data_IF_731876528801
#
_entry.id   IF_731876528801
#
_cell.length_a   1.000
_cell.length_b   1.000
_cell.length_c   1.000
_cell.angle_alpha   90.00
_cell.angle_beta   90.00
_cell.angle_gamma   90.00
#
_symmetry.space_group_name_H-M   'P 1'
#
loop_
_entity.id
_entity.type
_entity.pdbx_description
1 polymer ?
#
# COMPACT_ATOMS: atom_id res chain seq x y z
N UNK A 1 -65.12 -55.47 2.06
CA UNK A 1 -65.21 -54.45 0.37
C UNK A 1 -63.54 -53.62 1.06
N UNK A 2 -63.13 -53.49 0.21
CA UNK A 2 -62.19 -52.77 -0.06
C UNK A 2 -60.74 -52.71 0.33
N UNK A 3 -59.50 -53.80 0.13
CA UNK A 3 -58.52 -53.28 -0.80
C UNK A 3 -57.54 -51.86 -1.02
N UNK A 4 -56.25 -52.28 -0.48
CA UNK A 4 -55.61 -51.49 -1.48
C UNK A 4 -54.11 -52.17 -1.22
N UNK A 5 -53.80 -52.33 -2.34
CA UNK A 5 -51.89 -52.48 -2.66
C UNK A 5 -51.35 -51.42 -2.71
N UNK A 6 -49.90 -50.72 -2.73
CA UNK A 6 -49.05 -50.20 -3.03
C UNK A 6 -47.73 -50.27 -2.80
N UNK A 7 -46.59 -51.12 -3.11
CA UNK A 7 -45.19 -50.28 -2.61
C UNK A 7 -44.79 -48.77 -3.04
N UNK A 8 -43.77 -47.93 -2.70
CA UNK A 8 -42.59 -47.62 -3.10
C UNK A 8 -41.36 -47.97 -2.81
N UNK A 9 -40.58 -48.06 -4.08
CA UNK A 9 -39.16 -48.60 -4.08
C UNK A 9 -38.45 -46.83 -4.07
N UNK A 10 -37.75 -46.75 -3.10
CA UNK A 10 -36.94 -45.59 -3.05
C UNK A 10 -35.54 -45.41 -3.77
N UNK A 11 -35.42 -44.98 -4.69
CA UNK A 11 -34.59 -44.47 -5.88
C UNK A 11 -34.01 -43.54 -5.14
N UNK A 12 -32.61 -43.11 -4.77
CA UNK A 12 -31.93 -42.26 -4.26
C UNK A 12 -31.10 -41.97 -5.93
N UNK A 13 -31.46 -40.57 -6.39
CA UNK A 13 -30.52 -39.43 -7.18
C UNK A 13 -29.68 -38.93 -6.14
N UNK A 14 -28.26 -39.20 -6.67
CA UNK A 14 -27.12 -39.12 -6.16
C UNK A 14 -26.63 -37.55 -7.28
N UNK A 15 -26.99 -36.19 -7.06
CA UNK A 15 -26.65 -35.22 -7.30
C UNK A 15 -25.27 -35.43 -7.68
N UNK A 16 -24.62 -35.57 -8.42
CA UNK A 16 -23.46 -35.31 -8.95
C UNK A 16 -23.23 -34.09 -9.60
N UNK A 17 -23.12 -32.93 -8.45
CA UNK A 17 -22.83 -31.75 -9.05
C UNK A 17 -21.11 -31.49 -9.62
N UNK A 18 -21.20 -31.53 -11.23
CA UNK A 18 -19.73 -31.34 -11.46
C UNK A 18 -19.70 -30.08 -11.52
N UNK A 19 -18.90 -29.50 -10.55
CA UNK A 19 -18.37 -28.32 -10.64
C UNK A 19 -17.14 -27.74 -11.32
N UNK A 20 -17.60 -27.07 -12.70
CA UNK A 20 -17.26 -26.50 -13.42
C UNK A 20 -15.87 -25.56 -13.14
N UNK A 21 -14.74 -26.55 -13.24
CA UNK A 21 -13.62 -26.36 -12.48
C UNK A 21 -13.50 -24.45 -13.38
N UNK A 22 -13.01 -23.62 -12.45
CA UNK A 22 -12.76 -22.13 -13.28
C UNK A 22 -11.68 -22.17 -13.94
N UNK A 23 -11.72 -21.53 -15.24
CA UNK A 23 -10.94 -21.43 -16.29
C UNK A 23 -9.71 -20.81 -15.44
N UNK A 24 -8.28 -21.44 -16.11
CA UNK A 24 -6.91 -20.76 -15.28
C UNK A 24 -6.27 -20.31 -16.12
N UNK A 25 -5.93 -18.89 -16.32
CA UNK A 25 -4.39 -18.54 -16.74
C UNK A 25 -2.89 -18.80 -15.92
N UNK A 26 -2.65 -19.26 -17.09
CA UNK A 26 -0.88 -20.20 -16.67
C UNK A 26 -0.12 -19.07 -16.67
N UNK A 27 0.63 -18.68 -15.80
CA UNK A 27 1.60 -17.22 -15.62
C UNK A 27 3.15 -18.36 -15.79
N UNK A 28 2.89 -19.55 -15.35
CA UNK A 28 4.58 -20.25 -14.95
C UNK A 28 4.35 -21.60 -15.40
N UNK A 29 5.22 -22.53 -15.97
CA UNK A 29 4.51 -23.70 -16.11
C UNK A 29 6.25 -24.62 -16.15
N UNK A 30 6.03 -25.35 -15.37
CA UNK A 30 6.94 -26.43 -14.42
C UNK A 30 9.03 -25.46 -14.75
N UNK A 31 8.23 -24.00 -13.73
CA UNK A 31 9.59 -23.28 -13.99
C UNK A 31 10.05 -22.71 -15.00
N UNK A 32 9.10 -22.87 -16.29
CA UNK A 32 9.38 -21.51 -17.22
C UNK A 32 8.41 -20.45 -17.52
N UNK A 33 8.82 -19.24 -17.44
CA UNK A 33 8.06 -18.48 -17.62
C UNK A 33 6.80 -18.65 -19.13
N UNK A 34 5.36 -18.22 -18.83
CA UNK A 34 4.77 -18.30 -19.92
C UNK A 34 3.79 -16.97 -20.00
N UNK A 35 4.30 -15.77 -19.12
CA UNK A 35 3.55 -14.67 -19.25
C UNK A 35 5.13 -13.74 -19.01
N UNK A 36 4.58 -12.39 -19.73
CA UNK A 36 5.18 -11.40 -19.50
C UNK A 36 4.67 -10.28 -19.13
N UNK A 37 5.25 -9.61 -18.10
CA UNK A 37 4.89 -8.26 -17.50
C UNK A 37 4.84 -7.33 -18.10
N UNK A 38 3.99 -6.76 -19.02
CA UNK A 38 3.93 -5.20 -19.76
C UNK A 38 3.45 -4.00 -19.05
N UNK A 39 4.72 -3.00 -18.92
CA UNK A 39 4.03 -1.73 -18.77
C UNK A 39 3.83 -0.53 -19.88
N UNK A 40 3.32 0.47 -19.90
CA UNK A 40 3.29 0.95 -20.45
C UNK A 40 4.86 2.18 -21.15
N UNK A 41 4.55 2.90 -22.02
CA UNK A 41 6.58 2.97 -22.86
C UNK A 41 6.50 4.19 -21.64
N UNK A 42 6.05 4.71 -21.18
CA UNK A 42 6.36 5.85 -19.83
C UNK A 42 5.48 5.31 -18.39
N UNK A 43 5.91 4.24 -17.57
CA UNK A 43 5.02 4.42 -16.55
C UNK A 43 5.01 4.45 -15.59
N UNK A 44 4.07 4.93 -14.47
CA UNK A 44 4.16 5.67 -13.49
C UNK A 44 5.06 4.61 -12.29
N UNK A 45 5.57 5.45 -11.43
CA UNK A 45 5.88 5.35 -10.45
C UNK A 45 5.07 3.95 -9.49
N UNK A 46 4.18 3.91 -9.21
CA UNK A 46 3.04 2.93 -9.15
C UNK A 46 2.87 1.18 -9.86
N UNK A 47 3.29 2.28 -11.05
CA UNK A 47 3.14 0.81 -12.27
C UNK A 47 4.69 0.36 -12.58
N UNK A 48 5.49 0.80 -12.60
CA UNK A 48 7.09 0.45 -12.00
C UNK A 48 7.45 -0.74 -11.07
N UNK A 49 6.50 0.03 -9.42
CA UNK A 49 6.57 -1.26 -8.61
C UNK A 49 6.02 -1.61 -8.74
N UNK A 50 5.17 -1.79 -8.72
CA UNK A 50 3.61 -3.07 -8.95
C UNK A 50 4.45 -4.21 -10.04
N UNK A 51 4.64 -3.83 -11.30
CA UNK A 51 5.75 -4.78 -11.57
C UNK A 51 6.86 -5.55 -11.12
N UNK A 52 7.72 -4.86 -10.03
CA UNK A 52 8.59 -5.54 -9.78
C UNK A 52 8.47 -6.49 -8.59
N UNK A 53 6.96 -5.63 -7.38
CA UNK A 53 6.47 -6.77 -6.34
C UNK A 53 6.07 -7.92 -7.61
N UNK A 54 5.48 -7.87 -8.51
CA UNK A 54 4.64 -8.96 -9.37
C UNK A 54 5.86 -10.25 -9.22
N UNK A 55 6.78 -9.50 -9.98
CA UNK A 55 7.64 -10.60 -10.39
C UNK A 55 8.52 -11.01 -9.44
N UNK A 56 8.62 -10.14 -8.25
CA UNK A 56 9.44 -10.81 -7.34
C UNK A 56 8.62 -12.05 -6.62
N UNK A 57 7.54 -11.93 -6.36
CA UNK A 57 6.79 -12.60 -5.83
C UNK A 57 6.52 -13.98 -6.50
N UNK A 58 6.16 -13.80 -7.98
CA UNK A 58 6.39 -14.92 -9.03
C UNK A 58 7.76 -15.38 -8.89
N UNK A 59 8.29 -15.17 -9.05
CA UNK A 59 9.99 -15.63 -8.44
C UNK A 59 10.10 -16.45 -7.37
N UNK A 60 9.95 -15.84 -6.20
CA UNK A 60 9.95 -16.46 -5.20
C UNK A 60 8.77 -17.66 -5.00
N UNK A 61 7.94 -17.94 -5.54
CA UNK A 61 6.84 -18.56 -5.60
C UNK A 61 7.57 -19.95 -6.26
N UNK A 62 8.04 -19.90 -7.60
CA UNK A 62 7.87 -20.59 -8.40
C UNK A 62 9.52 -20.97 -9.00
N UNK A 63 10.57 -20.04 -8.61
CA UNK A 63 11.84 -20.10 -9.27
C UNK A 63 12.34 -19.48 -10.63
N UNK A 64 11.01 -19.05 -11.29
CA UNK A 64 10.91 -18.08 -12.65
C UNK A 64 10.71 -16.72 -12.51
N UNK A 65 11.69 -16.16 -12.93
CA UNK A 65 11.43 -14.72 -13.28
C UNK A 65 10.34 -14.16 -14.28
N UNK A 66 9.57 -13.48 -14.38
CA UNK A 66 8.42 -13.07 -15.50
C UNK A 66 9.44 -12.34 -16.38
N UNK A 67 9.19 -11.70 -17.14
CA UNK A 67 9.98 -10.29 -17.95
C UNK A 67 9.26 -9.40 -17.65
N UNK A 68 9.89 -8.68 -17.66
CA UNK A 68 9.04 -6.87 -17.65
C UNK A 68 9.51 -5.99 -18.71
N UNK A 69 8.63 -6.14 -19.43
CA UNK A 69 8.89 -5.40 -20.72
C UNK A 69 7.95 -3.78 -21.11
N UNK A 70 8.40 -2.68 -21.91
CA UNK A 70 7.55 -1.91 -22.14
C UNK A 70 6.88 -1.38 -23.42
N UNK A 71 5.78 -1.20 -23.64
CA UNK A 71 5.32 -0.87 -24.82
C UNK A 71 6.20 -0.18 -25.61
N UNK A 72 5.97 0.04 -27.31
CA UNK A 72 7.27 0.71 -27.97
C UNK A 72 8.66 -0.19 -28.02
N UNK A 73 8.63 -1.39 -27.31
CA UNK A 73 10.00 -2.31 -27.51
C UNK A 73 9.85 -3.31 -27.77
N UNK A 74 11.37 -4.61 -28.19
CA UNK A 74 10.50 -5.70 -28.41
C UNK A 74 9.96 -6.78 -27.24
N UNK A 75 8.91 -6.93 -27.64
CA UNK A 75 8.25 -7.86 -26.51
C UNK A 75 8.45 -9.31 -26.77
N UNK A 76 8.85 -10.36 -25.80
CA UNK A 76 9.32 -11.53 -25.91
C UNK A 76 7.87 -12.50 -26.47
N UNK A 77 7.76 -13.15 -26.95
CA UNK A 77 7.06 -14.01 -27.73
C UNK A 77 6.25 -15.10 -27.01
N UNK A 78 5.89 -14.50 -25.87
CA UNK A 78 5.02 -15.65 -24.55
C UNK A 78 3.60 -15.64 -25.07
N UNK A 79 2.67 -16.61 -24.75
CA UNK A 79 1.50 -16.53 -24.73
C UNK A 79 0.76 -15.90 -23.83
N UNK A 80 0.97 -15.36 -22.88
CA UNK A 80 0.18 -14.54 -21.86
C UNK A 80 0.98 -13.06 -21.64
N UNK A 81 0.22 -12.29 -21.70
CA UNK A 81 0.26 -10.68 -20.84
C UNK A 81 -0.06 -10.49 -19.62
N UNK A 82 0.63 -9.48 -18.91
CA UNK A 82 0.13 -9.13 -17.73
C UNK A 82 0.30 -7.59 -17.96
N UNK A 83 -0.66 -6.70 -18.60
CA UNK A 83 -0.52 -5.41 -18.27
C UNK A 83 -0.81 -4.61 -17.02
N UNK A 84 0.51 -4.00 -16.74
CA UNK A 84 0.32 -3.11 -15.24
C UNK A 84 0.08 -1.33 -15.92
N UNK A 85 -1.18 -0.86 -15.33
CA UNK A 85 -0.54 0.32 -15.05
C UNK A 85 -1.93 0.80 -16.63
N UNK A 86 -1.55 1.84 -16.45
CA UNK A 86 -2.28 2.66 -17.78
C UNK A 86 -1.65 2.76 -19.41
N UNK A 87 -1.60 1.23 -19.78
CA UNK A 87 -0.98 0.64 -21.09
C UNK A 87 -2.37 0.88 -21.78
N UNK A 88 -1.34 1.06 -23.43
CA UNK A 88 -1.81 0.83 -24.34
C UNK A 88 -3.60 0.09 -24.70
N UNK A 89 -2.89 -1.08 -24.43
CA UNK A 89 -3.72 -2.63 -24.18
C UNK A 89 -4.97 -2.55 -23.35
N UNK A 90 -4.73 -1.40 -21.91
CA UNK A 90 -5.79 -1.38 -21.28
C UNK A 90 -6.58 -0.18 -21.27
N UNK A 91 -5.85 0.68 -21.99
CA UNK A 91 -6.81 2.28 -22.67
C UNK A 91 -7.76 1.31 -23.43
N UNK A 92 -7.46 0.12 -24.68
CA UNK A 92 -8.39 -0.28 -25.88
C UNK A 92 -9.49 -0.87 -24.99
N UNK A 93 -9.09 -1.81 -23.48
CA UNK A 93 -10.15 -2.22 -23.08
C UNK A 93 -11.21 -1.31 -22.00
N UNK A 94 -11.02 -0.11 -22.53
CA UNK A 94 -11.52 1.01 -21.76
C UNK A 94 -11.51 1.20 -20.12
N UNK A 95 -9.90 0.42 -19.86
CA UNK A 95 -9.66 0.84 -18.84
C UNK A 95 -8.34 1.86 -18.68
N UNK A 96 -8.78 3.00 -19.63
CA UNK A 96 -7.56 4.16 -19.09
C UNK A 96 -7.78 4.89 -17.52
N UNK A 97 -6.77 5.36 -16.95
CA UNK A 97 -6.54 5.07 -15.36
C UNK A 97 -7.70 6.52 -15.28
N UNK A 98 -7.24 7.51 -15.95
CA UNK A 98 -8.49 8.75 -15.37
C UNK A 98 -9.73 8.65 -15.67
N UNK A 99 -10.15 6.97 -15.60
CA UNK A 99 -11.66 6.78 -15.42
C UNK A 99 -12.05 6.35 -14.17
N UNK A 100 -10.96 5.76 -13.29
CA UNK A 100 -11.05 5.55 -12.06
C UNK A 100 -11.26 6.41 -11.00
N UNK A 101 -12.01 5.90 -10.30
CA UNK A 101 -12.52 6.90 -8.96
C UNK A 101 -11.50 6.62 -8.03
N UNK A 102 -11.08 7.39 -6.88
CA UNK A 102 -10.39 7.76 -5.75
C UNK A 102 -9.84 6.46 -5.61
N UNK A 103 -8.21 5.93 -5.33
CA UNK A 103 -8.15 4.58 -4.54
C UNK A 103 -8.76 3.39 -5.55
N UNK A 104 -9.78 3.67 -6.55
CA UNK A 104 -10.09 2.51 -7.65
C UNK A 104 -9.30 1.98 -8.45
N UNK A 105 -9.61 0.60 -8.74
CA UNK A 105 -8.77 -0.34 -9.44
C UNK A 105 -9.44 -1.73 -9.86
N UNK A 106 -8.80 -2.26 -11.13
CA UNK A 106 -9.11 -3.51 -11.36
C UNK A 106 -8.43 -4.47 -12.02
N UNK A 107 -8.62 -5.70 -11.26
CA UNK A 107 -8.05 -6.83 -12.04
C UNK A 107 -9.25 -7.52 -13.13
N UNK A 108 -8.68 -7.63 -14.81
CA UNK A 108 -9.01 -7.71 -15.27
C UNK A 108 -8.54 -8.75 -16.64
N UNK A 109 -9.78 -10.11 -16.67
CA UNK A 109 -8.99 -11.17 -17.21
C UNK A 109 -9.57 -10.81 -19.22
N UNK A 110 -8.42 -10.65 -20.23
CA UNK A 110 -8.99 -11.21 -21.28
C UNK A 110 -8.74 -12.07 -21.94
N UNK A 111 -9.03 -12.41 -23.47
CA UNK A 111 -8.67 -13.68 -23.71
C UNK A 111 -7.42 -14.30 -24.05
N UNK A 112 -6.14 -13.40 -24.05
CA UNK A 112 -4.81 -13.62 -23.79
C UNK A 112 -3.92 -13.09 -22.96
N UNK A 113 -4.65 -12.25 -22.09
CA UNK A 113 -4.25 -11.01 -21.31
C UNK A 113 -4.82 -10.45 -19.63
N UNK A 114 -4.16 -10.47 -18.54
CA UNK A 114 -4.38 -9.56 -17.34
C UNK A 114 -4.07 -8.06 -17.34
N UNK A 115 -5.29 -7.59 -16.81
CA UNK A 115 -4.68 -6.34 -16.88
C UNK A 115 -4.94 -5.81 -15.64
N UNK A 116 -4.15 -5.50 -14.62
CA UNK A 116 -3.77 -4.89 -13.26
C UNK A 116 -4.00 -3.26 -13.52
N UNK A 117 -5.41 -2.45 -13.35
CA UNK A 117 -5.10 -1.29 -13.58
C UNK A 117 -5.50 -0.34 -12.22
N UNK A 118 -5.40 0.53 -11.91
CA UNK A 118 -6.11 1.86 -10.88
C UNK A 118 -5.56 3.14 -11.46
N UNK A 119 -6.56 3.82 -10.85
CA UNK A 119 -5.59 5.41 -10.83
C UNK A 119 -4.23 5.64 -9.53
N UNK A 120 -3.49 6.31 -10.25
CA UNK A 120 -2.23 6.21 -10.24
C UNK A 120 -1.84 8.21 -10.03
N UNK A 121 -1.00 8.69 -9.32
CA UNK A 121 -0.18 9.53 -9.11
C UNK A 121 0.50 9.90 -10.45
N UNK A 122 0.34 11.06 -11.12
CA UNK A 122 1.22 11.44 -11.89
C UNK A 122 2.74 11.26 -12.03
N UNK A 123 3.38 10.49 -11.14
CA UNK A 123 5.01 10.52 -11.21
C UNK A 123 5.16 9.41 -11.85
N UNK A 124 6.92 9.32 -12.40
CA UNK A 124 7.56 8.79 -13.58
C UNK A 124 8.65 8.87 -12.95
N UNK A 125 9.13 9.16 -12.28
CA UNK A 125 10.58 8.73 -11.51
C UNK A 125 10.66 7.58 -11.98
N UNK A 126 12.29 6.94 -11.98
CA UNK A 126 12.79 5.56 -11.68
C UNK A 126 12.84 4.96 -10.79
N UNK A 127 12.00 3.79 -10.45
CA UNK A 127 12.32 3.08 -9.20
C UNK A 127 13.27 1.76 -9.00
N UNK A 128 13.99 2.60 -7.81
CA UNK A 128 15.23 1.59 -7.69
C UNK A 128 14.46 0.29 -6.68
N UNK A 129 14.37 -0.85 -6.79
CA UNK A 129 14.00 -1.88 -6.41
C UNK A 129 15.10 -3.00 -6.51
N UNK A 130 15.55 -2.98 -5.37
CA UNK A 130 17.00 -3.96 -4.83
C UNK A 130 16.23 -4.29 -3.45
N UNK A 131 15.68 -5.46 -3.43
CA UNK A 131 15.47 -6.24 -1.75
C UNK A 131 16.87 -7.27 -1.15
N UNK A 132 17.94 -7.26 -2.17
CA UNK A 132 19.44 -7.37 -1.89
C UNK A 132 20.05 -6.40 -1.27
N UNK A 133 20.00 -5.32 -1.29
CA UNK A 133 20.67 -4.03 -1.21
C UNK A 133 19.33 -2.81 -0.71
N UNK A 134 18.20 -3.11 0.23
CA UNK A 134 17.29 -2.15 0.76
C UNK A 134 17.75 -0.94 0.97
N UNK A 135 18.81 -0.53 1.60
CA UNK A 135 19.15 0.93 1.65
C UNK A 135 19.20 1.86 0.26
N UNK A 136 19.26 0.74 -0.72
CA UNK A 136 19.71 1.34 -2.34
C UNK A 136 18.44 1.98 -2.70
N UNK A 137 17.20 0.94 -2.43
CA UNK A 137 16.01 1.21 -2.78
C UNK A 137 15.22 2.64 -2.71
N UNK A 138 14.84 3.66 -3.92
CA UNK A 138 14.70 4.58 -4.34
C UNK A 138 13.42 4.92 -4.89
N UNK A 139 12.42 6.04 -4.90
CA UNK A 139 11.65 6.74 -5.22
C UNK A 139 9.96 5.64 -5.63
N UNK A 140 9.93 4.77 -4.27
CA UNK A 140 8.78 4.19 -4.08
C UNK A 140 7.42 5.12 -3.89
N UNK A 141 6.37 4.38 -4.04
CA UNK A 141 4.99 4.80 -3.80
C UNK A 141 4.78 5.30 -1.88
N UNK A 142 4.46 6.83 -2.00
CA UNK A 142 4.18 7.17 -0.94
C UNK A 142 2.64 6.39 -0.30
N UNK A 143 2.64 6.67 0.90
CA UNK A 143 1.28 6.15 1.47
C UNK A 143 -0.08 6.66 1.30
N UNK A 144 0.14 8.13 1.38
CA UNK A 144 -0.82 8.77 0.32
C UNK A 144 -1.25 9.55 -0.76
N UNK A 145 -0.40 8.35 -1.77
CA UNK A 145 -0.91 9.19 -3.19
C UNK A 145 -1.58 8.32 -3.54
N UNK A 146 -1.98 8.45 -4.92
CA UNK A 146 -2.62 7.43 -5.51
C UNK A 146 -1.67 6.39 -6.16
N UNK A 147 -2.30 5.15 -5.92
CA UNK A 147 -1.36 3.77 -6.52
C UNK A 147 -2.39 2.38 -6.85
N UNK A 148 -3.44 2.79 -7.30
CA UNK A 148 -4.51 1.61 -7.45
C UNK A 148 -3.85 0.53 -8.03
N UNK A 149 -2.95 1.11 -9.61
CA UNK A 149 -2.60 -0.11 -10.07
C UNK A 149 -1.40 -0.90 -9.32
N UNK A 150 -1.07 -0.48 -8.56
CA UNK A 150 0.07 -1.32 -6.84
C UNK A 150 -1.02 -2.07 -6.11
N UNK A 151 -1.84 -1.38 -5.93
CA UNK A 151 -3.35 -2.07 -4.91
C UNK A 151 -3.92 -3.55 -5.68
N UNK A 152 -4.26 -3.10 -7.16
CA UNK A 152 -4.60 -4.33 -8.02
C UNK A 152 -3.65 -5.27 -8.42
N UNK A 153 -2.40 -4.96 -8.57
CA UNK A 153 -0.96 -6.18 -8.06
C UNK A 153 -1.54 -6.78 -6.87
N UNK A 154 -1.68 -6.21 -5.27
CA UNK A 154 -1.40 -6.77 -4.00
C UNK A 154 -2.99 -7.92 -4.37
N UNK A 155 -3.81 -7.09 -5.03
CA UNK A 155 -5.73 -7.65 -4.95
C UNK A 155 -5.21 -9.30 -5.60
N UNK A 156 -4.36 -8.96 -6.91
CA UNK A 156 -4.18 -10.54 -7.55
C UNK A 156 -3.29 -11.57 -6.93
N UNK A 157 -2.40 -11.16 -6.01
CA UNK A 157 -0.94 -11.55 -5.97
C UNK A 157 -1.98 -12.23 -4.18
N UNK A 158 -2.62 -11.58 -3.45
CA UNK A 158 -3.41 -11.87 -2.42
C UNK A 158 -4.93 -12.95 -2.62
N UNK A 159 -5.24 -12.53 -3.63
CA UNK A 159 -6.46 -12.98 -4.16
C UNK A 159 -6.51 -14.63 -4.85
N UNK A 160 -5.80 -14.35 -5.87
CA UNK A 160 -5.85 -15.31 -6.81
C UNK A 160 -4.21 -15.95 -7.03
N UNK A 161 -3.16 -15.62 -6.56
CA UNK A 161 -1.32 -16.48 -6.04
C UNK A 161 -1.83 -16.73 -4.89
N UNK A 162 -2.37 -16.84 -3.78
CA UNK A 162 -2.42 -17.21 -2.61
C UNK A 162 -1.38 -16.80 -1.42
N UNK A 163 -0.56 -15.73 -2.13
CA UNK A 163 0.20 -14.91 -1.37
C UNK A 163 -0.37 -14.48 -0.16
N UNK A 164 0.24 -14.24 1.34
CA UNK A 164 0.28 -13.76 2.38
C UNK A 164 0.79 -12.81 3.32
N UNK A 165 0.34 -11.80 3.41
CA UNK A 165 1.49 -11.05 4.60
C UNK A 165 1.28 -10.92 5.86
N UNK A 166 1.98 -10.91 6.96
CA UNK A 166 1.15 -11.11 8.35
C UNK A 166 2.15 -10.54 9.14
N UNK A 167 3.49 -9.72 8.57
CA UNK A 167 4.51 -9.04 9.23
C UNK A 167 5.46 -8.81 8.30
N UNK A 168 6.05 -7.47 9.05
CA UNK A 168 7.38 -6.92 8.56
C UNK A 168 8.27 -7.62 8.06
N UNK A 169 8.72 -8.75 9.19
CA UNK A 169 9.42 -9.34 9.39
C UNK A 169 9.99 -10.30 8.32
N UNK A 170 11.28 -11.02 8.47
CA UNK A 170 11.95 -11.70 7.54
C UNK A 170 10.86 -12.93 7.27
N UNK A 171 10.28 -13.36 8.27
CA UNK A 171 9.42 -14.07 8.36
C UNK A 171 7.55 -14.15 7.90
N UNK A 172 7.69 -13.02 7.51
CA UNK A 172 6.44 -12.16 8.02
C UNK A 172 5.33 -12.27 6.29
N UNK A 173 6.12 -13.02 4.91
CA UNK A 173 5.56 -13.37 3.98
C UNK A 173 5.19 -15.07 3.89
N UNK A 174 4.02 -15.01 3.84
CA UNK A 174 3.84 -16.53 3.22
C UNK A 174 3.55 -16.52 1.93
N UNK A 175 4.50 -17.32 1.04
CA UNK A 175 4.31 -17.63 -0.11
C UNK A 175 3.98 -19.46 -1.09
N UNK A 176 3.11 -19.79 -1.88
CA UNK A 176 2.66 -20.83 -2.13
C UNK A 176 3.53 -21.28 -3.07
N UNK A 177 4.55 -22.46 -2.56
CA UNK A 177 5.56 -22.88 -3.38
C UNK A 177 5.43 -23.30 -4.78
N UNK A 178 5.28 -23.88 -5.54
CA UNK A 178 5.18 -24.24 -6.90
C UNK A 178 5.94 -24.06 -7.98
N UNK A 179 6.51 -25.22 -8.58
CA UNK A 179 7.14 -24.46 -10.00
C UNK A 179 5.72 -24.30 -11.00
N UNK A 180 4.61 -24.55 -11.39
CA UNK A 180 3.75 -23.89 -12.22
C UNK A 180 2.24 -23.12 -11.29
N UNK A 181 2.22 -22.17 -12.04
CA UNK A 181 1.51 -20.95 -11.17
C UNK A 181 0.72 -20.77 -12.20
N UNK A 182 -0.70 -21.28 -11.77
CA UNK A 182 -1.47 -20.82 -12.51
C UNK A 182 -3.06 -20.70 -12.26
N UNK A 183 -3.73 -18.88 -12.12
CA UNK A 183 -4.75 -18.69 -11.08
C UNK A 183 -6.15 -18.51 -11.79
N UNK A 184 -7.04 -18.85 -11.16
CA UNK A 184 -7.95 -18.75 -11.58
C UNK A 184 -8.59 -17.41 -12.11
N UNK A 185 -9.38 -17.82 -13.78
CA UNK A 185 -9.62 -15.99 -14.07
C UNK A 185 -11.05 -15.64 -13.40
N UNK A 186 -10.85 -14.60 -13.07
CA UNK A 186 -12.07 -13.93 -12.07
C UNK A 186 -11.53 -12.61 -11.94
N UNK A 187 -12.21 -11.64 -12.69
CA UNK A 187 -12.21 -10.03 -12.75
C UNK A 187 -12.57 -9.84 -11.20
N UNK A 188 -11.99 -8.83 -10.73
CA UNK A 188 -12.29 -8.17 -9.88
C UNK A 188 -12.49 -5.99 -9.73
N UNK A 189 -13.38 -5.77 -9.54
CA UNK A 189 -13.19 -4.02 -9.35
C UNK A 189 -13.41 -3.75 -7.85
N UNK A 190 -12.52 -2.86 -7.71
CA UNK A 190 -12.29 -2.81 -5.83
C UNK A 190 -11.83 -1.38 -5.39
N UNK A 191 -12.50 -1.13 -4.65
CA UNK A 191 -12.67 0.50 -4.14
C UNK A 191 -12.72 -0.10 -2.47
N UNK A 192 -11.55 0.99 -1.54
CA UNK A 192 -11.71 0.26 -0.14
C UNK A 192 -12.79 0.85 0.53
N UNK A 193 -13.70 0.56 1.73
CA UNK A 193 -14.60 0.59 2.32
C UNK A 193 -14.30 1.99 3.17
N UNK A 194 -13.15 2.04 3.99
CA UNK A 194 -12.52 2.92 4.43
C UNK A 194 -11.52 3.93 3.35
N UNK A 195 -11.98 5.15 3.21
CA UNK A 195 -11.04 6.40 2.48
C UNK A 195 -9.53 6.86 3.15
N UNK A 196 -9.47 6.78 4.08
CA UNK A 196 -8.28 6.77 5.11
C UNK A 196 -8.33 5.31 5.97
N UNK A 197 -7.02 4.54 5.80
CA UNK A 197 -6.06 3.20 6.23
C UNK A 197 -4.90 3.94 7.15
N UNK A 198 -4.62 3.89 8.79
CA UNK A 198 -3.26 3.97 8.80
C UNK A 198 -3.15 2.71 10.25
N UNK A 199 -2.13 2.48 10.03
CA UNK A 199 -1.73 1.38 10.91
C UNK A 199 -0.67 1.92 11.92
N UNK A 200 0.06 3.01 11.43
CA UNK A 200 1.04 3.72 12.40
C UNK A 200 0.49 4.86 12.94
N UNK A 201 -0.74 5.41 12.51
CA UNK A 201 -1.47 6.18 13.27
C UNK A 201 -0.57 7.52 14.15
N UNK A 202 -0.40 7.87 15.39
CA UNK A 202 -0.28 8.73 15.99
C UNK A 202 1.53 9.05 15.86
N UNK A 203 2.18 7.66 15.28
CA UNK A 203 3.28 7.71 15.48
C UNK A 203 4.08 9.08 13.94
N UNK A 204 3.47 9.21 13.55
CA UNK A 204 4.08 9.74 12.07
C UNK A 204 4.45 8.35 11.20
N UNK A 205 4.69 9.18 9.90
CA UNK A 205 4.61 8.23 8.66
C UNK A 205 6.29 7.40 8.43
N UNK A 206 6.32 7.33 9.79
CA UNK A 206 7.73 6.20 10.15
C UNK A 206 7.49 5.21 10.24
N UNK A 207 8.17 4.19 8.69
CA UNK A 207 7.34 2.94 8.81
C UNK A 207 8.28 1.92 10.19
N UNK A 208 9.56 2.29 10.78
CA UNK A 208 10.24 2.35 11.73
C UNK A 208 9.62 1.59 12.87
N UNK A 209 8.48 2.30 13.08
CA UNK A 209 7.75 2.81 14.51
C UNK A 209 6.80 1.85 14.27
N UNK A 210 6.80 0.65 13.51
CA UNK A 210 5.73 -0.21 13.48
C UNK A 210 5.62 -1.34 14.13
N UNK A 211 7.42 -1.54 14.57
CA UNK A 211 7.22 -3.26 15.37
C UNK A 211 7.66 -2.50 17.47
N UNK A 212 7.98 -1.04 17.37
CA UNK A 212 7.97 -1.25 19.23
C UNK A 212 6.15 -0.97 19.59
N UNK A 213 5.35 -0.71 18.07
CA UNK A 213 4.27 -0.49 18.88
C UNK A 213 3.50 -2.18 18.66
N UNK A 214 3.82 -2.54 17.90
CA UNK A 214 3.11 -3.62 17.38
C UNK A 214 3.91 -5.61 18.36
N UNK A 215 4.79 -5.44 18.62
CA UNK A 215 6.08 -6.51 19.39
C UNK A 215 5.35 -7.03 20.67
N UNK A 216 4.17 -5.77 21.39
CA UNK A 216 3.82 -5.89 22.71
C UNK A 216 4.87 -5.95 23.82
N UNK A 217 6.48 -6.09 23.66
CA UNK A 217 7.16 -5.49 24.21
C UNK A 217 7.86 -4.30 24.56
N UNK A 218 8.07 -3.47 25.37
CA UNK A 218 9.13 -2.18 25.54
C UNK A 218 10.41 -2.43 24.77
N UNK A 219 10.91 -1.48 23.62
CA UNK A 219 11.96 -1.48 23.34
C UNK A 219 13.36 -1.52 24.05
N UNK A 220 13.13 -1.18 24.90
CA UNK A 220 14.34 -0.90 26.13
C UNK A 220 14.33 -2.59 27.33
N UNK A 221 13.53 -3.25 26.97
CA UNK A 221 13.44 -4.27 27.09
C UNK A 221 14.52 -5.79 26.52
N UNK A 222 14.97 -6.88 27.88
CA UNK A 222 15.51 -8.09 26.76
C UNK A 222 14.71 -8.65 25.75
N UNK A 223 13.18 -8.79 26.11
CA UNK A 223 12.59 -9.67 25.54
C UNK A 223 12.37 -9.35 24.04
N UNK A 224 12.55 -7.55 24.03
CA UNK A 224 12.10 -6.74 22.72
C UNK A 224 13.23 -7.65 22.09
N UNK A 225 14.34 -7.06 22.50
CA UNK A 225 15.93 -7.77 22.03
C UNK A 225 16.08 -9.04 21.10
N UNK A 226 15.40 -9.95 21.95
CA UNK A 226 15.78 -11.20 22.05
C UNK A 226 14.15 -11.45 20.58
N UNK A 227 13.13 -11.23 20.43
CA UNK A 227 12.28 -11.07 19.41
C UNK A 227 13.02 -10.58 18.36
N UNK A 228 13.66 -8.94 18.33
CA UNK A 228 14.07 -8.26 17.72
C UNK A 228 15.16 -8.98 16.56
N UNK A 229 16.05 -9.97 16.95
CA UNK A 229 17.11 -11.09 16.85
C UNK A 229 16.34 -11.78 15.85
N UNK A 230 15.67 -12.32 16.50
CA UNK A 230 14.92 -13.53 15.90
C UNK A 230 13.74 -13.05 14.53
N UNK A 231 13.36 -11.94 14.78
CA UNK A 231 12.47 -11.69 12.80
C UNK A 231 13.72 -11.11 12.06
N UNK A 232 14.83 -10.80 12.21
CA UNK A 232 15.09 -10.19 11.36
C UNK A 232 16.60 -10.81 11.41
N UNK A 233 16.88 -11.83 11.36
CA UNK A 233 18.04 -12.32 11.43
C UNK A 233 18.87 -12.20 10.61
N UNK A 234 18.68 -12.13 8.76
CA UNK A 234 19.52 -11.71 7.70
C UNK A 234 19.93 -10.98 7.73
N UNK A 235 18.73 -9.45 7.99
CA UNK A 235 19.19 -8.41 8.20
C UNK A 235 20.69 -7.74 9.39
N UNK A 236 20.73 -8.46 10.44
CA UNK A 236 21.91 -8.31 11.24
C UNK A 236 22.78 -8.71 11.14
N UNK A 237 22.77 -9.98 10.22
CA UNK A 237 24.09 -10.49 9.22
C UNK A 237 24.57 -9.56 8.39
N UNK A 238 23.35 -9.10 7.58
CA UNK A 238 23.68 -7.89 5.92
C UNK A 238 24.52 -6.67 7.06
N UNK A 239 23.64 -6.27 7.65
CA UNK A 239 24.10 -4.48 8.30
C UNK A 239 24.86 -4.48 10.12
N UNK A 240 25.87 -4.03 10.04
CA UNK A 240 26.33 -3.32 11.15
C UNK A 240 24.92 -2.86 11.84
N UNK A 241 25.10 -2.80 13.11
CA UNK A 241 24.28 -2.28 14.21
C UNK A 241 24.49 -0.64 14.01
N UNK A 242 23.81 -0.03 13.43
CA UNK A 242 23.31 1.70 13.01
C UNK A 242 22.25 2.03 12.03
N UNK A 243 22.74 2.87 11.18
CA UNK A 243 21.71 3.72 10.19
C UNK A 243 21.53 2.78 8.99
N UNK A 244 22.52 1.94 9.01
CA UNK A 244 22.08 1.39 7.56
C UNK A 244 20.97 0.26 7.76
N UNK A 245 21.21 -0.49 9.16
CA UNK A 245 20.63 -1.68 9.10
C UNK A 245 18.99 -1.17 9.56
N UNK A 246 19.12 0.66 10.19
CA UNK A 246 17.58 0.73 10.37
C UNK A 246 17.15 1.34 8.83
N UNK A 247 17.60 2.17 8.23
CA UNK A 247 17.25 2.08 6.94
C UNK A 247 16.64 0.96 5.89
N UNK A 248 17.25 0.04 5.94
CA UNK A 248 17.24 -1.65 5.26
C UNK A 248 15.70 -2.08 6.20
N UNK A 249 15.83 -1.90 7.33
CA UNK A 249 14.26 -2.42 8.79
C UNK A 249 13.15 -0.98 8.10
N UNK A 250 13.44 -0.34 8.38
CA UNK A 250 12.48 0.78 7.30
C UNK A 250 11.79 0.27 6.33
N UNK A 251 12.38 -0.07 5.30
CA UNK A 251 12.34 -0.80 3.74
C UNK A 251 10.96 -1.70 3.80
N UNK A 252 11.41 -2.65 4.72
CA UNK A 252 10.84 -3.98 5.39
C UNK A 252 9.49 -3.62 5.65
N UNK A 253 9.76 -2.58 6.87
CA UNK A 253 8.24 -2.37 7.41
C UNK A 253 7.00 -1.50 6.39
N UNK A 254 8.00 -0.54 5.73
CA UNK A 254 7.31 0.01 4.24
C UNK A 254 7.11 -1.08 3.09
N UNK A 255 7.85 -2.07 2.72
CA UNK A 255 7.14 -2.92 2.04
C UNK A 255 5.52 -3.43 2.61
N UNK A 256 5.53 -4.06 3.95
CA UNK A 256 4.34 -4.85 4.77
C UNK A 256 3.43 -3.59 4.62
N UNK A 257 3.61 -2.12 4.60
CA UNK A 257 2.46 -1.42 4.84
C UNK A 257 2.26 -0.67 3.78
N UNK A 258 2.58 -0.97 2.54
CA UNK A 258 2.02 -1.08 1.00
C UNK A 258 1.58 -2.18 0.68
N UNK A 259 1.92 -3.55 0.90
CA UNK A 259 1.45 -4.62 1.05
C UNK A 259 -0.24 -4.71 1.19
N UNK A 260 -0.63 -4.29 2.90
CA UNK A 260 -1.38 -4.01 3.60
C UNK A 260 -2.58 -2.89 3.26
N UNK A 261 -2.07 -2.10 2.15
CA UNK A 261 -2.74 -0.82 1.50
C UNK A 261 -2.84 0.48 2.63
N UNK A 262 -2.03 0.38 3.11
CA UNK A 262 -1.79 1.34 4.00
C UNK A 262 -1.68 2.64 3.60
N UNK A 263 -2.51 3.43 3.60
CA UNK A 263 -2.64 4.76 3.70
C UNK A 263 -4.12 5.18 3.05
N UNK A 264 -3.73 6.24 1.46
CA UNK A 264 -5.40 6.50 0.91
C UNK A 264 -5.54 7.85 0.98
N UNK A 265 -6.42 8.47 1.60
CA UNK A 265 -6.98 10.01 1.54
C UNK A 265 -6.84 10.38 2.49
N UNK A 266 -5.84 11.37 2.82
CA UNK A 266 -5.02 11.80 4.18
C UNK A 266 -6.82 12.33 4.57
N UNK A 267 -6.75 12.42 5.91
CA UNK A 267 -7.97 12.47 7.14
C UNK A 267 -7.67 12.35 8.44
N UNK A 268 -6.02 13.12 8.39
CA UNK A 268 -5.69 12.95 9.60
C UNK A 268 -6.33 14.04 10.83
N UNK A 269 -6.58 13.56 12.37
CA UNK A 269 -6.63 14.09 13.20
C UNK A 269 -5.12 14.69 13.91
N UNK A 270 -5.52 16.19 14.40
CA UNK A 270 -4.36 16.58 14.89
C UNK A 270 -4.82 16.26 16.70
N UNK A 271 -3.94 15.78 17.17
CA UNK A 271 -3.64 15.52 18.94
C UNK A 271 -4.01 16.93 19.58
N UNK A 272 -3.44 17.84 19.23
CA UNK A 272 -3.27 19.41 19.79
C UNK A 272 -2.87 20.31 18.60
N UNK A 273 -3.28 21.77 18.80
CA UNK A 273 -2.96 22.91 18.08
C UNK A 273 -0.96 23.22 18.14
N UNK A 274 -0.20 22.16 17.91
CA UNK A 274 1.04 22.69 17.76
C UNK A 274 1.57 23.42 16.72
N UNK A 275 0.89 23.61 15.08
CA UNK A 275 0.51 24.16 14.46
C UNK A 275 0.76 25.70 14.83
N UNK A 276 0.09 26.21 15.76
CA UNK A 276 -0.24 28.04 16.36
C UNK A 276 0.78 28.08 17.08
N UNK A 277 2.18 27.27 17.00
CA UNK A 277 3.56 27.90 17.99
C UNK A 277 4.34 28.53 16.96
N UNK A 278 4.47 27.69 15.69
CA UNK A 278 4.97 27.94 14.53
C UNK A 278 3.80 29.55 14.15
N UNK A 279 2.81 29.53 13.55
CA UNK A 279 2.12 30.46 13.96
C UNK A 279 2.11 31.71 14.23
N UNK A 280 1.68 31.49 15.62
CA UNK A 280 1.91 32.72 16.45
C UNK A 280 2.29 32.58 18.07
N UNK A 281 3.46 31.79 17.64
CA UNK A 281 3.87 32.23 19.24
C UNK A 281 5.58 32.82 18.98
N UNK A 282 6.11 32.25 18.01
CA UNK A 282 7.65 32.50 17.70
C UNK A 282 7.88 32.43 16.15
N UNK A 283 8.86 33.49 15.82
CA UNK A 283 9.02 33.03 14.20
C UNK A 283 10.20 31.67 14.19
N UNK A 284 10.04 30.72 13.54
CA UNK A 284 11.28 29.62 13.76
C UNK A 284 12.38 30.19 13.04
N UNK A 285 13.17 29.48 13.36
CA UNK A 285 15.10 30.04 12.65
C UNK A 285 14.88 29.06 11.13
N UNK A 286 14.25 27.69 12.04
CA UNK A 286 14.01 26.86 10.49
C UNK A 286 13.09 27.40 9.10
N UNK A 287 13.84 28.29 8.00
CA UNK A 287 13.28 28.33 7.09
C UNK A 287 11.94 27.82 6.43
N UNK A 288 11.59 26.63 7.04
CA UNK A 288 10.81 26.47 6.10
C UNK A 288 9.58 26.18 7.25
N UNK A 289 9.70 25.99 8.80
CA UNK A 289 8.85 26.82 9.68
C UNK A 289 8.36 28.53 9.81
N UNK A 290 9.29 29.07 9.66
CA UNK A 290 9.43 30.35 9.47
C UNK A 290 8.43 31.28 8.51
N UNK A 291 7.97 30.18 7.30
CA UNK A 291 7.24 30.23 6.65
C UNK A 291 5.78 30.92 6.63
N UNK A 292 5.86 29.83 8.02
CA UNK A 292 4.32 29.60 8.58
C UNK A 292 3.67 30.66 9.13
N UNK A 293 5.25 31.34 9.81
CA UNK A 293 4.97 32.93 11.23
C UNK A 293 3.81 33.86 10.44
N UNK A 294 2.58 34.07 11.43
CA UNK A 294 1.68 35.17 10.97
C UNK A 294 1.69 36.41 11.61
N UNK A 295 1.96 36.27 12.88
CA UNK A 295 2.29 37.14 13.66
C UNK A 295 2.30 36.61 15.36
N UNK A 296 2.47 37.22 16.13
CA UNK A 296 2.73 37.32 17.73
C UNK A 296 1.66 37.28 18.54
N UNK A 297 0.78 36.21 19.10
CA UNK A 297 -0.11 35.86 19.64
C UNK A 297 -0.77 35.72 21.15
N UNK A 298 0.16 36.10 21.88
CA UNK A 298 0.66 35.52 23.56
C UNK A 298 -0.57 35.29 23.96
N UNK A 299 -2.02 35.84 23.97
CA UNK A 299 -2.96 35.81 24.21
C UNK A 299 -4.08 34.19 24.12
N UNK A 300 -3.62 34.07 23.17
CA UNK A 300 -3.83 32.54 22.69
C UNK A 300 -3.33 31.28 23.25
N UNK A 301 -2.31 31.68 24.31
CA UNK A 301 -1.32 30.65 24.85
C UNK A 301 -1.97 30.78 26.27
N UNK A 302 -1.50 29.33 26.91
CA UNK A 302 -1.83 29.53 28.52
C UNK A 302 -0.43 30.20 29.45
N UNK A 303 -1.46 30.67 29.86
CA UNK A 303 -1.20 32.29 30.70
C UNK A 303 0.06 31.83 32.09
N UNK A 304 1.15 32.17 32.82
CA UNK A 304 2.01 32.00 33.85
C UNK A 304 2.85 31.06 33.82
N UNK A 305 3.39 31.20 32.47
CA UNK A 305 4.49 30.11 32.27
C UNK A 305 5.48 30.94 31.77
N UNK A 306 6.75 30.75 32.36
CA UNK A 306 7.94 31.40 31.64
C UNK A 306 8.79 30.92 30.58
N UNK A 307 9.02 31.58 29.28
CA UNK A 307 8.99 31.29 28.18
C UNK A 307 7.69 30.48 27.56
N UNK A 308 8.03 29.63 26.12
CA UNK A 308 7.49 28.82 25.68
C UNK A 308 5.87 28.22 26.27
N UNK A 309 4.44 28.64 26.50
CA UNK A 309 3.81 27.58 27.29
C UNK A 309 3.41 26.45 26.72
N UNK A 310 2.83 25.65 27.40
CA UNK A 310 2.71 23.70 27.22
C UNK A 310 1.34 23.56 26.64
N UNK A 311 1.01 24.70 26.37
CA UNK A 311 -0.53 24.65 25.77
C UNK A 311 -1.47 26.01 25.43
N UNK A 312 -2.06 25.76 24.37
CA UNK A 312 -3.32 26.78 24.35
C UNK A 312 -4.00 27.58 25.91
N UNK A 313 -4.54 28.69 25.51
CA UNK A 313 -5.16 29.04 26.32
C UNK A 313 -6.68 28.66 25.92
N UNK A 314 -7.51 27.36 26.41
CA UNK A 314 -8.59 27.43 25.64
C UNK A 314 -9.87 28.77 26.36
N UNK A 315 -9.88 29.16 27.33
CA UNK A 315 -10.97 29.91 27.82
C UNK A 315 -10.41 31.76 27.07
N UNK A 316 -9.53 31.65 26.07
CA UNK A 316 -8.82 32.83 25.25
C UNK A 316 -9.81 33.00 23.73
N UNK A 317 -10.57 33.92 24.08
CA UNK A 317 -11.57 34.50 22.62
C UNK A 317 -10.95 34.59 21.58
N UNK A 318 -9.52 35.45 21.55
CA UNK A 318 -8.53 34.95 20.17
C UNK A 318 -8.42 33.96 19.90
N UNK A 319 -8.14 32.66 20.69
CA UNK A 319 -8.04 31.42 20.26
C UNK A 319 -9.01 30.97 19.57
N UNK A 320 -10.19 30.64 20.23
CA UNK A 320 -11.66 30.61 19.38
C UNK A 320 -11.72 31.19 18.03
N UNK A 321 -11.63 32.58 17.87
CA UNK A 321 -12.02 33.27 16.79
C UNK A 321 -11.05 32.99 15.97
N UNK A 322 -9.70 32.59 16.28
CA UNK A 322 -9.00 32.18 14.87
C UNK A 322 -9.14 30.89 14.56
N UNK A 323 -9.25 29.59 15.70
CA UNK A 323 -10.14 28.28 15.51
C UNK A 323 -10.72 28.42 14.28
N UNK A 324 -11.76 29.02 14.51
CA UNK A 324 -13.53 29.13 13.52
C UNK A 324 -12.52 29.81 12.32
N UNK A 325 -12.02 30.91 12.47
CA UNK A 325 -11.58 31.32 11.27
C UNK A 325 -10.72 30.77 10.50
N UNK A 326 -9.51 29.61 10.81
CA UNK A 326 -8.86 28.24 9.89
C UNK A 326 -9.81 27.27 9.61
N UNK A 327 -10.95 27.21 10.15
CA UNK A 327 -11.74 25.95 9.96
C UNK A 327 -12.67 26.52 8.81
N UNK A 328 -12.98 27.94 8.38
CA UNK A 328 -13.84 28.83 7.83
C UNK A 328 -13.18 28.49 6.28
N UNK A 329 -12.03 29.07 6.67
CA UNK A 329 -11.13 28.96 5.37
C UNK A 329 -10.36 27.70 4.81
N UNK A 330 -10.35 26.89 5.40
CA UNK A 330 -10.47 25.36 4.99
C UNK A 330 -11.56 24.94 4.46
N UNK A 331 -12.73 25.10 4.92
CA UNK A 331 -13.91 24.66 4.45
C UNK A 331 -14.81 25.79 3.42
N UNK A 332 -13.90 26.93 2.92
CA UNK A 332 -14.71 27.41 1.93
C UNK A 332 -13.38 27.26 0.71
N UNK A 333 -12.39 26.27 1.34
CA UNK A 333 -11.32 26.25 0.01
C UNK A 333 -10.26 27.81 -0.10
N UNK A 334 -10.44 28.35 0.80
CA UNK A 334 -9.46 29.37 0.64
C UNK A 334 -7.64 29.31 1.15
N UNK A 335 -7.61 28.14 1.94
CA UNK A 335 -6.43 27.76 2.37
C UNK A 335 -6.77 25.92 2.22
N UNK A 336 -5.50 25.30 2.25
CA UNK A 336 -5.32 24.10 2.06
C UNK A 336 -4.99 23.77 3.78
N UNK A 337 -5.35 21.96 3.79
CA UNK A 337 -4.56 22.10 5.52
C UNK A 337 -2.99 22.35 5.53
N UNK A 338 -2.40 22.17 4.44
CA UNK A 338 -0.66 23.00 4.63
C UNK A 338 -0.85 23.71 5.07
N UNK A 339 -1.45 24.98 5.08
CA UNK A 339 -1.32 26.23 4.99
C UNK A 339 -1.59 26.50 6.67
N UNK A 340 -2.74 25.53 7.18
CA UNK A 340 -3.00 25.57 8.36
C UNK A 340 -2.40 24.84 9.97
N UNK A 341 -1.64 23.62 8.91
CA UNK A 341 -1.39 22.52 9.95
C UNK A 341 0.19 23.18 10.58
#
# INVERSE_FOLDING_TARGET
MVSLKMGAVLMLLGLLTTQARAERCALVRDGDPVAAIVLSAKPTVAAQFAARELQWHVEQMTGAALPIEREGTAIAALPRRIFVGDTERARAEGLAQGRFAEQERVVRFVDDAVLLVGRDARRYEEVVYDLDDLPSCANWPGFWEERGTLDAVYDFLQRLCGVRWLSPTEGGTLLPESKTLAVPMRDLRRRPAFEFRDAIGATGDDPLRYDPYTALWPEATEGYQQWEAAAYPALHVQYDAGGQYLHAKRMLARLFLLRMRNGGKPVRCNHSLYGYYQRFWERSEDPNAAKLFVERRPEMFAQGYEGEPPQMCYTSRALIEQLVQDARDYYDRRKSAEELA
#
